data_IF_015411299695
#
_entry.id   IF_015411299695
#
_cell.length_a   1.000
_cell.length_b   1.000
_cell.length_c   1.000
_cell.angle_alpha   90.00
_cell.angle_beta   90.00
_cell.angle_gamma   90.00
#
_symmetry.space_group_name_H-M   'P 1'
#
loop_
_entity.id
_entity.type
_entity.pdbx_description
1 polymer ?
#
# COMPACT_ATOMS: atom_id res chain seq x y z
N UNK A 1 3.22 13.25 2.93
CA UNK A 1 1.55 12.78 2.62
C UNK A 1 0.98 13.65 4.24
N UNK A 2 -0.31 13.78 4.13
CA UNK A 2 -1.01 14.93 5.31
C UNK A 2 -0.25 13.74 6.51
N UNK A 3 -0.49 14.35 8.01
CA UNK A 3 -0.26 13.74 9.20
C UNK A 3 -1.35 12.85 9.41
N UNK A 4 -2.92 13.75 9.48
CA UNK A 4 -3.92 12.64 9.61
C UNK A 4 -3.72 11.66 8.57
N UNK A 5 -3.75 11.51 7.66
CA UNK A 5 -3.45 10.33 6.55
C UNK A 5 -2.70 9.28 7.28
N UNK A 6 -1.63 9.65 7.48
CA UNK A 6 -0.37 8.61 7.93
C UNK A 6 -1.48 8.37 9.35
N UNK A 7 -1.86 8.79 9.56
CA UNK A 7 -2.62 7.84 11.22
C UNK A 7 -3.79 7.31 11.38
N UNK A 8 -4.06 7.53 9.98
CA UNK A 8 -5.63 6.86 9.52
C UNK A 8 -5.29 5.28 9.12
N UNK A 9 -3.99 5.00 8.21
CA UNK A 9 -3.22 4.37 7.57
C UNK A 9 -2.89 2.97 8.90
N UNK A 10 -2.37 4.20 9.58
CA UNK A 10 -1.68 3.73 11.03
C UNK A 10 -2.62 2.82 11.88
N UNK A 11 -3.62 3.26 11.99
CA UNK A 11 -4.47 2.95 12.96
C UNK A 11 -5.24 2.05 12.36
N UNK A 12 -5.30 1.24 10.88
CA UNK A 12 -6.07 0.14 10.62
C UNK A 12 -5.09 -0.97 10.79
N UNK A 13 -4.20 -1.27 11.27
CA UNK A 13 -3.24 -2.59 11.64
C UNK A 13 -3.14 -2.70 13.30
N UNK A 14 -3.73 -1.83 14.08
CA UNK A 14 -3.55 -1.41 15.34
C UNK A 14 -5.12 -1.70 15.88
N UNK A 15 -5.03 -2.35 17.14
CA UNK A 15 -5.73 -2.36 17.92
C UNK A 15 -6.14 -0.91 18.56
N UNK A 16 -7.93 -1.21 18.40
CA UNK A 16 -8.81 -0.15 18.71
C UNK A 16 -8.51 0.97 19.65
N UNK A 17 -7.56 0.91 20.70
CA UNK A 17 -7.35 1.67 21.58
C UNK A 17 -5.35 1.86 22.04
N UNK A 18 -5.42 1.27 20.60
CA UNK A 18 -3.48 1.49 21.06
C UNK A 18 -2.92 2.96 20.87
N UNK A 19 -2.09 3.35 21.48
CA UNK A 19 -1.48 4.72 21.82
C UNK A 19 -0.55 4.79 20.01
N UNK A 20 -0.42 5.69 19.92
CA UNK A 20 0.50 6.16 19.10
C UNK A 20 0.69 7.12 19.61
N UNK A 21 2.92 7.09 19.54
CA UNK A 21 3.26 8.55 20.18
C UNK A 21 3.56 9.44 19.19
N UNK A 22 3.92 10.77 19.21
CA UNK A 22 4.02 11.94 18.54
C UNK A 22 4.80 11.79 17.41
N UNK A 23 6.36 11.47 17.78
CA UNK A 23 7.65 10.98 17.02
C UNK A 23 7.34 10.18 16.45
N UNK A 24 6.05 8.86 16.91
CA UNK A 24 6.44 7.72 15.68
C UNK A 24 4.79 8.36 14.43
N UNK A 25 4.36 9.45 14.98
CA UNK A 25 3.93 10.07 13.76
C UNK A 25 4.27 10.42 12.26
N UNK A 26 5.53 11.41 13.10
CA UNK A 26 6.14 12.00 12.53
C UNK A 26 7.09 11.31 11.57
N UNK A 27 7.95 9.87 12.29
CA UNK A 27 8.99 9.03 11.63
C UNK A 27 8.25 8.56 10.52
N UNK A 28 7.41 8.36 11.11
CA UNK A 28 6.32 7.07 9.61
C UNK A 28 5.88 8.24 8.54
N UNK A 29 5.64 9.74 8.62
CA UNK A 29 5.61 10.31 7.93
C UNK A 29 6.39 11.27 6.78
N UNK A 30 7.47 10.98 7.70
CA UNK A 30 9.08 11.33 7.25
C UNK A 30 9.41 10.09 6.26
N UNK A 31 9.39 8.86 6.97
CA UNK A 31 9.59 8.13 5.96
C UNK A 31 8.50 7.50 4.38
N UNK A 32 7.20 7.44 4.71
CA UNK A 32 6.26 7.85 3.58
C UNK A 32 6.98 8.49 2.59
N UNK A 33 7.59 9.75 3.02
CA UNK A 33 7.88 10.47 1.90
C UNK A 33 9.44 10.14 1.34
N UNK A 34 10.16 10.13 1.94
CA UNK A 34 10.96 9.12 1.58
C UNK A 34 10.56 7.96 0.78
N UNK A 35 10.27 6.95 1.03
CA UNK A 35 9.56 5.71 0.28
C UNK A 35 9.42 6.44 -1.31
N UNK A 36 8.38 7.48 -1.47
CA UNK A 36 8.05 7.71 -2.46
C UNK A 36 8.89 8.10 -3.39
N UNK A 37 9.87 9.08 -2.78
CA UNK A 37 10.87 9.91 -3.51
C UNK A 37 12.14 8.46 -4.07
N UNK A 38 11.82 7.20 -3.18
CA UNK A 38 13.13 6.47 -3.67
C UNK A 38 12.55 5.41 -4.74
N UNK A 39 11.20 4.97 -4.07
CA UNK A 39 10.39 4.14 -5.51
C UNK A 39 10.35 5.03 -6.97
N UNK A 40 10.06 6.29 -6.52
CA UNK A 40 9.96 7.23 -7.62
C UNK A 40 11.30 7.68 -8.32
N UNK A 41 12.52 7.56 -7.52
CA UNK A 41 13.57 7.41 -8.28
C UNK A 41 13.87 6.20 -9.11
N UNK A 42 13.94 5.50 -8.35
CA UNK A 42 14.38 3.84 -9.09
C UNK A 42 13.44 3.48 -10.28
N UNK A 43 12.42 4.06 -10.45
CA UNK A 43 11.31 3.69 -11.81
C UNK A 43 11.97 4.89 -12.65
N UNK A 44 12.20 6.17 -12.42
CA UNK A 44 12.94 6.93 -13.61
C UNK A 44 14.43 6.52 -13.93
N UNK A 45 15.33 5.51 -13.23
CA UNK A 45 16.37 4.88 -13.31
C UNK A 45 16.32 4.08 -14.62
N UNK A 46 15.22 3.46 -14.45
CA UNK A 46 14.92 2.52 -15.47
C UNK A 46 14.50 3.70 -17.05
N UNK A 47 13.66 4.33 -16.37
CA UNK A 47 12.78 5.63 -17.70
C UNK A 47 13.81 6.20 -18.35
N UNK A 48 13.72 5.81 -19.45
CA UNK A 48 14.96 6.04 -21.06
C UNK A 48 14.32 7.31 -21.40
N UNK A 49 12.91 7.58 -20.93
CA UNK A 49 11.34 8.66 -21.75
C UNK A 49 11.73 10.28 -20.40
N UNK A 50 10.49 10.55 -20.86
CA UNK A 50 10.46 11.91 -20.16
C UNK A 50 9.72 11.74 -19.22
N UNK A 51 8.65 10.87 -19.38
CA UNK A 51 7.78 10.21 -18.10
C UNK A 51 7.68 9.31 -17.90
N UNK A 52 7.62 8.95 -16.70
CA UNK A 52 7.32 7.23 -15.86
C UNK A 52 6.07 7.08 -16.21
N UNK A 53 6.00 5.38 -16.64
CA UNK A 53 4.84 4.63 -16.12
C UNK A 53 4.67 4.26 -15.31
N UNK A 54 3.39 3.33 -15.77
CA UNK A 54 2.99 2.66 -14.52
C UNK A 54 3.88 1.28 -14.05
N UNK A 55 4.16 1.18 -15.97
CA UNK A 55 5.44 -0.86 -15.59
C UNK A 55 6.41 -0.48 -15.19
N UNK A 56 7.20 1.35 -15.29
CA UNK A 56 7.93 1.68 -14.49
C UNK A 56 8.20 1.40 -13.34
N UNK A 57 6.88 1.65 -12.40
CA UNK A 57 7.09 1.51 -10.90
C UNK A 57 6.54 0.18 -10.69
N UNK A 58 5.96 -0.44 -11.06
CA UNK A 58 5.59 -2.13 -11.04
C UNK A 58 7.04 -2.75 -11.24
N UNK A 59 8.04 -2.62 -12.38
CA UNK A 59 9.08 -2.90 -12.05
C UNK A 59 10.20 -2.37 -11.08
N UNK A 60 9.98 -1.15 -10.62
CA UNK A 60 10.95 -0.57 -9.19
C UNK A 60 11.07 -1.09 -8.27
N UNK A 61 9.38 -1.60 -8.05
CA UNK A 61 8.79 -2.14 -6.57
C UNK A 61 9.45 -3.78 -6.52
N UNK A 62 9.24 -4.11 -7.98
CA UNK A 62 9.88 -5.64 -8.05
C UNK A 62 11.56 -5.51 -7.37
N UNK A 63 12.30 -4.81 -8.43
CA UNK A 63 13.98 -4.79 -8.17
C UNK A 63 14.26 -4.33 -6.59
N UNK A 64 13.54 -3.48 -5.72
CA UNK A 64 13.33 -2.91 -4.61
C UNK A 64 13.17 -3.79 -3.32
N UNK A 65 12.69 -4.85 -4.10
CA UNK A 65 11.92 -6.43 -3.26
C UNK A 65 10.74 -6.22 -2.22
N UNK A 66 9.73 -5.34 -2.94
CA UNK A 66 8.36 -5.18 -2.74
C UNK A 66 7.68 -6.14 -3.49
N UNK A 67 7.69 -6.99 -3.68
CA UNK A 67 7.13 -8.51 -4.83
C UNK A 67 5.59 -8.76 -4.50
N UNK A 68 5.46 -8.53 -2.79
CA UNK A 68 3.94 -9.28 -2.59
C UNK A 68 3.08 -8.18 -3.11
N UNK A 69 3.46 -6.99 -3.24
CA UNK A 69 2.54 -5.44 -4.23
C UNK A 69 2.34 -5.79 -5.83
N UNK A 70 3.32 -6.95 -6.25
CA UNK A 70 3.28 -6.61 -7.57
C UNK A 70 1.98 -7.40 -8.25
N UNK A 71 1.39 -8.17 -8.01
CA UNK A 71 0.15 -8.74 -8.26
C UNK A 71 -0.93 -7.73 -7.35
N UNK A 72 -1.13 -7.44 -6.22
CA UNK A 72 -2.04 -6.25 -6.36
C UNK A 72 -2.08 -4.98 -7.18
N UNK A 73 -0.90 -4.72 -7.48
CA UNK A 73 -0.76 -3.01 -8.12
C UNK A 73 -0.94 -3.10 -9.72
N UNK A 74 -0.84 -4.06 -10.20
CA UNK A 74 -1.24 -5.07 -11.56
C UNK A 74 -2.97 -4.91 -11.56
N UNK A 75 -3.07 -5.97 -11.17
CA UNK A 75 -4.97 -6.06 -10.61
C UNK A 75 -5.62 -4.61 -10.74
N UNK A 76 -4.74 -3.69 -9.97
CA UNK A 76 -5.80 -2.74 -9.23
C UNK A 76 -5.09 -1.39 -11.18
N UNK A 77 -3.93 -1.95 -11.76
CA UNK A 77 -3.51 -1.05 -12.80
C UNK A 77 -4.52 -1.44 -14.04
N UNK A 78 -4.53 -2.79 -14.31
CA UNK A 78 -5.93 -3.36 -15.10
C UNK A 78 -7.37 -2.42 -14.72
N UNK A 79 -7.70 -2.94 -13.73
CA UNK A 79 -9.35 -2.03 -13.41
C UNK A 79 -9.12 -0.76 -13.60
N UNK A 80 -8.45 0.50 -13.15
CA UNK A 80 -8.84 1.64 -13.71
C UNK A 80 -8.20 1.88 -14.84
N UNK A 81 -7.50 1.11 -15.88
CA UNK A 81 -8.16 1.33 -17.16
C UNK A 81 -9.19 0.95 -18.13
N UNK A 82 -9.49 -0.23 -17.49
CA UNK A 82 -10.85 -0.61 -17.86
C UNK A 82 -12.05 0.47 -17.48
N UNK A 83 -11.73 1.17 -16.35
CA UNK A 83 -12.89 2.06 -15.98
C UNK A 83 -12.24 3.31 -16.76
N UNK A 84 -11.22 3.80 -16.83
CA UNK A 84 -10.88 5.18 -17.54
C UNK A 84 -10.99 5.06 -18.92
N UNK A 85 -11.05 4.05 -19.85
CA UNK A 85 -10.98 3.88 -21.09
C UNK A 85 -12.88 4.51 -21.46
N UNK A 86 -13.66 4.51 -19.85
CA UNK A 86 -15.11 5.07 -20.65
C UNK A 86 -15.41 6.39 -19.39
N UNK A 87 -15.30 7.65 -20.07
CA UNK A 87 -15.47 8.42 -19.65
C UNK A 87 -14.80 8.82 -18.65
N UNK A 88 -14.09 9.85 -18.52
CA UNK A 88 -13.30 10.95 -17.80
C UNK A 88 -14.20 11.39 -16.38
N UNK A 89 -13.91 10.29 -15.58
CA UNK A 89 -14.53 10.67 -14.05
C UNK A 89 -13.38 11.57 -13.51
N UNK A 90 -13.76 13.05 -13.13
CA UNK A 90 -13.29 14.08 -12.08
C UNK A 90 -13.42 13.40 -11.07
N UNK A 91 -12.54 12.82 -10.59
CA UNK A 91 -12.56 12.57 -8.93
C UNK A 91 -12.30 13.51 -7.91
N UNK A 92 -13.51 13.77 -7.88
CA UNK A 92 -14.18 14.82 -7.17
C UNK A 92 -15.35 14.21 -5.90
N UNK A 93 -14.65 13.39 -5.11
CA UNK A 93 -15.03 13.45 -3.83
C UNK A 93 -16.93 12.49 -3.66
N UNK A 94 -16.79 11.15 -4.11
CA UNK A 94 -18.04 10.33 -3.70
C UNK A 94 -17.21 9.14 -3.66
N UNK A 95 -17.81 8.58 -2.12
CA UNK A 95 -17.46 7.30 -1.50
C UNK A 95 -17.22 6.16 -2.39
N UNK A 96 -15.69 5.62 -2.07
CA UNK A 96 -15.22 4.96 -3.17
C UNK A 96 -15.76 3.05 -2.61
N UNK A 97 -16.44 3.03 -2.98
CA UNK A 97 -16.41 1.10 -2.85
C UNK A 97 -15.71 0.37 -3.07
N UNK A 98 -14.60 0.97 -3.56
CA UNK A 98 -13.84 0.11 -4.44
C UNK A 98 -12.41 0.03 -3.25
N UNK A 99 -12.66 0.36 -1.85
CA UNK A 99 -11.80 -0.43 -0.83
C UNK A 99 -11.97 -1.58 -0.24
N UNK A 100 -13.42 -1.90 0.17
CA UNK A 100 -14.26 -2.88 1.11
C UNK A 100 -13.81 -4.35 -0.03
N UNK A 101 -13.42 -4.73 -0.87
CA UNK A 101 -13.54 -5.92 -1.52
C UNK A 101 -11.92 -5.76 -1.73
N UNK A 102 -10.53 -5.43 -1.61
CA UNK A 102 -9.72 -5.56 -1.82
C UNK A 102 -8.81 -5.82 -0.41
N UNK A 103 -9.56 -5.85 0.43
CA UNK A 103 -8.86 -6.87 1.52
C UNK A 103 -9.18 -8.33 1.74
N UNK A 104 -9.00 -9.22 1.22
CA UNK A 104 -9.41 -10.45 1.79
C UNK A 104 -9.80 -10.49 3.39
N UNK A 105 -11.21 -10.87 3.90
CA UNK A 105 -11.36 -10.74 5.43
C UNK A 105 -10.00 -10.90 6.00
N UNK A 106 -9.63 -10.65 7.26
CA UNK A 106 -8.82 -11.06 7.98
C UNK A 106 -9.42 -12.55 8.48
N UNK A 107 -9.66 -13.05 8.45
CA UNK A 107 -9.92 -14.68 8.78
C UNK A 107 -9.26 -14.40 9.91
N UNK A 108 -9.79 -13.79 11.39
CA UNK A 108 -9.71 -14.25 12.51
C UNK A 108 -9.41 -15.52 13.28
N UNK A 109 -8.38 -16.11 12.90
CA UNK A 109 -7.82 -17.60 13.47
C UNK A 109 -7.14 -17.40 14.37
N UNK A 110 -7.81 -17.26 15.58
CA UNK A 110 -6.37 -17.52 17.02
C UNK A 110 -5.60 -18.36 16.77
N UNK A 111 -4.68 -18.49 16.32
CA UNK A 111 -3.46 -19.11 16.27
C UNK A 111 -2.76 -18.92 17.79
N UNK A 112 -3.55 -19.66 18.93
CA UNK A 112 -2.72 -19.47 19.56
C UNK A 112 -1.30 -20.21 19.38
N UNK A 113 -0.25 -20.16 20.50
CA UNK A 113 0.77 -21.04 20.14
C UNK A 113 0.81 -22.29 20.11
N UNK A 114 1.60 -23.11 19.19
CA UNK A 114 1.51 -24.71 19.27
C UNK A 114 2.07 -25.08 21.12
N UNK A 115 1.14 -26.03 20.86
CA UNK A 115 1.62 -27.20 22.16
C UNK A 115 2.94 -27.53 21.85
N UNK A 116 3.60 -27.62 22.81
CA UNK A 116 5.21 -28.45 23.27
C UNK A 116 4.94 -29.76 23.33
N UNK A 117 5.02 -30.33 22.28
CA UNK A 117 5.33 -32.22 22.75
C UNK A 117 5.87 -32.29 23.45
N UNK A 118 5.39 -32.71 24.96
CA UNK A 118 5.98 -33.83 26.04
C UNK A 118 7.03 -35.44 24.87
N UNK A 119 7.70 -35.25 25.21
CA UNK A 119 8.14 -36.72 24.47
C UNK A 119 8.24 -37.33 26.07
N UNK A 120 7.57 -38.42 25.73
CA UNK A 120 8.08 -39.45 26.90
C UNK A 120 8.64 -41.05 26.27
#
# INVERSE_FOLDING_TARGET
MPIANVIRVMRRILPPRAKISDDSKQTIQECVSEFISFVTGEANERCQRKTITAEDVLWAMSKLGFDDYIEPLTFYLHRYREFDGGERVTLRGEKRPMLDHLLPPIAHHHAGPPPMASQH
#
